data_IF_099899111035
#
_entry.id   IF_099899111035
#
_cell.length_a   1.000
_cell.length_b   1.000
_cell.length_c   1.000
_cell.angle_alpha   90.00
_cell.angle_beta   90.00
_cell.angle_gamma   90.00
#
_symmetry.space_group_name_H-M   'P 1'
#
loop_
_entity.id
_entity.type
_entity.pdbx_description
1 polymer ?
#
# COMPACT_ATOMS: atom_id res chain seq x y z
N UNK A 1 5.38 11.45 35.06
CA UNK A 1 6.74 11.37 34.78
C UNK A 1 7.39 10.57 34.41
N UNK A 2 7.69 10.78 33.22
CA UNK A 2 8.79 10.25 32.35
C UNK A 2 10.26 9.46 32.47
N UNK A 3 9.84 8.35 31.91
CA UNK A 3 11.33 7.55 31.94
C UNK A 3 11.93 7.96 30.72
N UNK A 4 12.52 9.37 31.23
CA UNK A 4 13.57 10.06 30.20
C UNK A 4 14.80 9.02 30.71
N UNK A 5 15.26 7.66 30.79
CA UNK A 5 16.06 7.38 31.23
C UNK A 5 17.44 8.28 30.88
N UNK A 6 18.54 8.52 31.79
CA UNK A 6 19.49 9.47 31.45
C UNK A 6 20.52 8.37 30.59
N UNK A 7 20.80 9.02 29.44
CA UNK A 7 21.92 8.50 28.48
C UNK A 7 23.25 8.36 29.54
N UNK A 8 23.88 6.78 29.52
CA UNK A 8 24.52 6.36 30.65
C UNK A 8 26.22 6.68 29.77
N UNK A 9 27.05 7.43 30.72
CA UNK A 9 27.91 7.43 30.10
C UNK A 9 29.66 7.20 30.61
N UNK A 10 30.66 6.60 29.93
CA UNK A 10 31.83 6.37 30.84
C UNK A 10 32.86 7.11 30.20
N UNK A 11 33.80 7.84 31.06
CA UNK A 11 34.86 8.31 30.57
C UNK A 11 36.13 7.63 31.21
N UNK A 12 37.34 7.59 30.22
CA UNK A 12 38.41 7.06 30.18
C UNK A 12 39.44 8.01 30.27
N UNK A 13 40.18 8.29 31.19
CA UNK A 13 41.13 9.68 31.09
C UNK A 13 41.99 9.49 32.68
N UNK A 14 43.71 9.44 31.93
CA UNK A 14 44.45 9.08 33.10
C UNK A 14 44.82 9.58 33.76
N UNK A 15 44.62 11.27 33.31
CA UNK A 15 44.80 12.51 34.34
C UNK A 15 43.72 12.65 35.19
N UNK A 16 43.91 12.33 36.32
CA UNK A 16 42.79 12.78 37.51
C UNK A 16 42.04 13.63 37.66
N UNK A 17 42.61 14.86 37.40
CA UNK A 17 42.09 16.27 37.54
C UNK A 17 41.21 16.67 36.07
N UNK A 18 41.91 16.04 34.98
CA UNK A 18 41.10 16.06 33.25
C UNK A 18 39.69 15.52 33.74
N UNK A 19 40.02 14.30 34.03
CA UNK A 19 38.90 13.45 34.21
C UNK A 19 37.62 13.72 35.41
N UNK A 20 38.12 14.43 36.39
CA UNK A 20 36.69 15.12 37.43
C UNK A 20 36.27 16.16 36.50
N UNK A 21 36.93 17.21 36.02
CA UNK A 21 36.77 18.13 34.96
C UNK A 21 35.65 17.74 33.69
N UNK A 22 35.84 17.12 33.18
CA UNK A 22 35.28 15.98 32.13
C UNK A 22 33.80 15.46 32.70
N UNK A 23 33.79 15.01 33.73
CA UNK A 23 32.66 14.83 34.66
C UNK A 23 31.75 15.51 34.77
N UNK A 24 32.41 16.54 35.57
CA UNK A 24 31.42 17.86 36.16
C UNK A 24 30.82 18.53 35.24
N UNK A 25 31.64 18.77 34.09
CA UNK A 25 31.05 19.53 32.69
C UNK A 25 30.15 18.83 32.24
N UNK A 26 29.76 17.19 32.07
CA UNK A 26 28.75 16.65 31.73
C UNK A 26 27.96 16.47 32.44
N UNK A 27 27.93 16.54 33.57
CA UNK A 27 26.61 16.36 34.30
C UNK A 27 26.40 17.70 34.90
N UNK A 28 26.98 18.87 34.88
CA UNK A 28 25.92 20.01 34.68
C UNK A 28 25.74 20.48 33.23
N UNK A 29 25.56 20.01 32.06
CA UNK A 29 25.13 20.28 30.71
C UNK A 29 23.68 20.01 30.95
N UNK A 30 23.29 19.29 31.52
CA UNK A 30 22.01 18.38 31.67
C UNK A 30 21.89 17.04 32.61
N UNK A 31 20.73 16.94 33.36
CA UNK A 31 20.04 15.73 33.71
C UNK A 31 20.03 14.50 32.85
N UNK A 32 19.74 14.77 31.34
CA UNK A 32 19.67 13.53 30.68
C UNK A 32 21.29 12.85 30.46
N UNK A 33 22.17 13.39 31.26
CA UNK A 33 23.51 12.61 31.02
C UNK A 33 23.92 12.58 32.40
N UNK A 34 23.80 11.30 32.44
CA UNK A 34 24.75 10.43 33.84
C UNK A 34 26.18 9.59 33.61
N UNK A 35 27.02 10.59 33.89
CA UNK A 35 28.41 9.42 34.32
C UNK A 35 27.81 8.14 35.08
N UNK A 36 28.30 7.02 34.54
CA UNK A 36 27.86 5.76 35.25
C UNK A 36 29.19 4.97 35.81
N UNK A 37 30.76 5.37 35.05
CA UNK A 37 31.57 4.61 35.38
C UNK A 37 32.78 5.51 35.05
N UNK A 38 34.07 5.47 35.53
CA UNK A 38 35.02 6.53 35.00
C UNK A 38 36.32 5.67 34.94
N UNK A 39 37.36 5.63 34.20
CA UNK A 39 38.52 4.70 34.12
C UNK A 39 39.88 5.35 34.04
N UNK A 40 40.69 4.79 34.43
CA UNK A 40 42.35 5.50 34.50
C UNK A 40 42.87 4.76 33.30
N UNK A 41 42.52 4.07 32.70
CA UNK A 41 43.19 3.06 31.21
C UNK A 41 42.04 2.56 30.93
N UNK A 42 42.48 2.15 29.42
CA UNK A 42 41.56 1.70 28.65
C UNK A 42 40.87 -0.28 28.78
N UNK A 43 41.93 -0.32 30.11
CA UNK A 43 41.55 -1.92 30.22
C UNK A 43 40.47 -1.51 30.86
N UNK A 44 40.08 -1.02 32.07
CA UNK A 44 39.47 -0.54 33.30
C UNK A 44 38.24 0.06 32.68
N UNK A 45 38.41 0.40 31.57
CA UNK A 45 37.26 1.21 30.92
C UNK A 45 36.53 -0.21 29.96
N UNK A 46 37.28 -0.94 29.59
CA UNK A 46 36.98 -2.63 28.63
C UNK A 46 35.63 -3.17 29.85
N UNK A 47 36.18 -3.45 30.91
CA UNK A 47 36.14 -3.66 31.94
C UNK A 47 34.31 -3.43 32.71
N UNK A 48 34.46 -1.61 32.47
CA UNK A 48 33.00 -1.09 33.00
C UNK A 48 32.30 -1.37 32.22
N UNK A 49 32.65 -0.71 30.84
CA UNK A 49 31.53 -1.31 29.71
C UNK A 49 30.95 -3.00 29.68
N UNK A 50 31.49 -4.04 30.07
CA UNK A 50 30.96 -5.11 30.29
C UNK A 50 29.84 -5.13 31.46
N UNK A 51 30.06 -4.51 32.24
CA UNK A 51 29.13 -4.44 33.74
C UNK A 51 28.54 -3.66 33.73
N UNK A 52 28.72 -2.12 32.85
CA UNK A 52 27.83 -1.21 32.81
C UNK A 52 26.94 -1.18 31.81
N UNK A 53 25.54 -1.14 31.47
CA UNK A 53 24.60 -0.79 29.76
C UNK A 53 25.26 0.64 29.86
N UNK A 54 26.17 0.88 29.05
CA UNK A 54 26.88 2.27 29.35
C UNK A 54 26.03 2.57 27.25
N UNK A 55 25.99 3.69 27.11
CA UNK A 55 25.57 4.18 25.65
C UNK A 55 26.34 5.15 25.01
N UNK A 56 27.44 5.97 25.98
CA UNK A 56 28.56 7.02 25.46
C UNK A 56 29.69 6.20 26.39
N UNK A 57 31.06 6.48 25.65
CA UNK A 57 32.20 6.12 26.12
C UNK A 57 32.65 7.62 25.24
N UNK A 58 33.73 8.29 26.48
CA UNK A 58 34.66 9.39 26.09
C UNK A 58 36.15 8.82 26.56
N UNK A 59 36.93 8.83 25.86
CA UNK A 59 38.40 7.72 25.70
C UNK A 59 39.49 9.02 25.10
N UNK A 60 40.42 8.90 26.42
CA UNK A 60 41.97 9.96 25.73
C UNK A 60 42.18 8.67 24.90
N UNK A 61 43.41 9.47 24.08
CA UNK A 61 44.00 8.60 22.80
C UNK A 61 45.26 8.12 24.12
N UNK A 62 45.92 8.35 24.94
CA UNK A 62 47.25 8.17 25.84
C UNK A 62 46.92 7.85 26.89
N UNK A 63 46.61 6.59 27.53
CA UNK A 63 46.66 6.15 28.59
C UNK A 63 47.30 4.83 28.91
N UNK A 64 47.81 4.40 30.25
CA UNK A 64 48.44 3.65 30.54
C UNK A 64 47.82 2.09 30.15
N UNK A 65 48.56 1.19 30.29
CA UNK A 65 48.00 -0.46 29.82
C UNK A 65 47.32 -0.56 28.96
N UNK A 66 46.18 -0.22 28.66
CA UNK A 66 45.52 -0.14 27.23
C UNK A 66 45.43 1.68 26.64
N UNK A 67 46.02 1.71 25.66
CA UNK A 67 45.57 3.17 25.24
C UNK A 67 44.27 3.15 24.67
N UNK A 68 43.79 4.41 24.01
CA UNK A 68 42.38 4.56 24.02
C UNK A 68 42.16 3.89 22.39
N UNK A 69 42.91 3.91 21.47
CA UNK A 69 43.04 3.30 19.63
C UNK A 69 42.52 2.14 20.00
N UNK A 70 43.64 0.92 21.04
CA UNK A 70 43.19 -0.37 21.08
C UNK A 70 41.96 -0.47 22.01
N UNK A 71 41.22 0.01 23.06
CA UNK A 71 40.47 0.41 23.48
C UNK A 71 39.28 0.27 22.57
N UNK A 72 39.08 1.20 21.45
CA UNK A 72 37.72 1.12 20.14
C UNK A 72 37.99 0.03 19.69
N UNK A 73 39.71 -0.38 19.24
CA UNK A 73 39.34 -1.48 18.49
C UNK A 73 38.47 -2.61 19.00
N UNK A 74 38.81 -2.88 20.00
CA UNK A 74 38.38 -4.52 20.92
C UNK A 74 36.82 -4.22 21.24
N UNK A 75 36.61 -3.05 21.95
CA UNK A 75 35.20 -2.44 21.44
C UNK A 75 34.61 -2.82 20.09
N UNK A 76 34.45 -2.55 19.30
CA UNK A 76 34.16 -2.45 17.80
C UNK A 76 33.94 -4.10 17.26
N UNK A 77 35.09 -5.19 17.93
CA UNK A 77 34.64 -5.98 17.67
C UNK A 77 33.70 -7.14 18.54
N UNK A 78 33.08 -6.69 19.31
CA UNK A 78 32.15 -6.83 19.98
C UNK A 78 30.68 -6.13 20.15
N UNK A 79 31.41 -4.69 20.06
CA UNK A 79 29.67 -3.59 20.20
C UNK A 79 29.85 -2.65 19.55
N UNK A 80 28.79 -2.96 18.09
CA UNK A 80 28.85 -1.69 17.08
C UNK A 80 28.25 -0.41 17.41
N UNK A 81 27.47 -0.36 18.64
CA UNK A 81 26.22 0.28 18.89
C UNK A 81 26.50 1.53 19.71
N UNK A 82 27.96 1.36 20.54
CA UNK A 82 28.29 2.20 21.25
C UNK A 82 28.71 3.78 20.93
N UNK A 83 28.00 4.67 20.90
CA UNK A 83 28.75 5.76 20.87
C UNK A 83 30.19 5.93 21.27
N UNK A 84 31.04 6.55 20.54
CA UNK A 84 32.59 6.93 21.03
C UNK A 84 33.04 8.32 20.60
N UNK A 85 33.11 8.96 21.50
CA UNK A 85 34.40 10.34 21.20
C UNK A 85 35.79 10.42 21.75
N UNK A 86 36.66 10.42 21.20
CA UNK A 86 38.01 10.52 21.53
C UNK A 86 38.44 12.22 22.01
N UNK A 87 38.93 12.19 23.55
CA UNK A 87 39.40 13.43 23.71
C UNK A 87 40.71 13.37 23.93
N UNK A 88 41.37 14.33 22.98
CA UNK A 88 43.18 14.51 23.05
C UNK A 88 43.86 15.86 22.86
N UNK A 89 44.65 15.82 23.54
CA UNK A 89 45.86 17.58 23.84
C UNK A 89 46.35 17.20 22.24
N UNK A 90 46.67 15.94 21.74
CA UNK A 90 47.14 16.39 20.03
C UNK A 90 46.65 16.75 19.05
N UNK A 91 46.64 17.79 18.38
CA UNK A 91 46.00 18.12 16.67
C UNK A 91 47.04 17.11 16.32
N UNK A 92 46.85 15.72 16.45
CA UNK A 92 47.99 14.95 15.45
C UNK A 92 46.69 14.00 14.78
N UNK A 93 46.96 14.70 12.99
CA UNK A 93 46.23 14.10 11.78
C UNK A 93 46.01 12.43 11.94
N UNK A 94 47.24 11.53 12.34
CA UNK A 94 47.32 10.18 12.50
C UNK A 94 46.18 9.51 13.22
N UNK A 95 45.83 10.24 14.23
CA UNK A 95 45.07 9.92 15.65
C UNK A 95 43.54 10.33 15.06
N UNK A 96 43.44 10.93 14.19
CA UNK A 96 42.07 11.90 13.49
C UNK A 96 41.28 10.92 12.73
N UNK A 97 42.42 10.47 11.46
CA UNK A 97 42.66 9.30 10.68
C UNK A 97 41.89 8.03 10.77
N UNK A 98 42.61 7.72 12.00
CA UNK A 98 42.03 6.61 12.70
C UNK A 98 41.12 6.21 13.54
N UNK A 99 40.50 7.69 13.95
CA UNK A 99 39.25 7.75 14.85
C UNK A 99 38.43 7.23 13.66
N UNK A 100 38.25 7.64 12.50
CA UNK A 100 37.48 7.61 11.39
C UNK A 100 37.66 5.98 10.90
N UNK A 101 38.41 5.19 10.87
CA UNK A 101 38.43 4.32 10.84
C UNK A 101 37.76 2.82 11.56
N UNK A 102 37.46 3.67 12.60
CA UNK A 102 36.85 2.95 13.69
C UNK A 102 35.12 3.47 14.42
N UNK A 103 35.12 4.38 13.30
CA UNK A 103 33.80 4.90 13.78
C UNK A 103 33.24 5.40 15.11
N UNK A 104 34.23 6.51 15.03
CA UNK A 104 34.18 7.38 16.25
C UNK A 104 33.22 8.29 15.52
N UNK A 105 32.44 8.68 16.79
CA UNK A 105 31.15 9.72 16.40
C UNK A 105 31.63 11.55 16.46
N UNK A 106 32.81 11.26 17.36
CA UNK A 106 33.48 12.58 17.29
C UNK A 106 34.64 12.78 17.95
N UNK A 107 35.26 14.08 17.87
CA UNK A 107 36.94 14.25 18.58
C UNK A 107 36.97 15.32 19.42
N UNK A 108 37.34 15.66 20.28
CA UNK A 108 37.40 16.51 21.25
C UNK A 108 38.98 16.97 21.32
N UNK A 109 39.78 18.36 21.62
CA UNK A 109 41.00 18.68 21.76
C UNK A 109 40.81 19.36 23.10
N UNK A 110 41.40 19.29 23.74
CA UNK A 110 41.70 19.72 25.00
C UNK A 110 42.73 20.82 25.21
N UNK A 111 42.41 21.88 26.19
CA UNK A 111 41.18 21.81 26.89
C UNK A 111 39.22 21.80 26.36
N UNK A 112 38.89 21.07 27.15
CA UNK A 112 37.55 20.56 26.56
C UNK A 112 36.37 22.06 26.95
N UNK A 113 36.14 22.90 25.86
CA UNK A 113 35.19 23.43 25.73
C UNK A 113 33.60 22.89 26.51
N UNK A 114 32.78 23.64 27.03
CA UNK A 114 31.63 23.12 27.07
C UNK A 114 30.61 23.08 26.45
N UNK A 115 30.74 23.97 25.52
CA UNK A 115 29.81 24.37 24.43
C UNK A 115 29.81 23.03 23.28
N UNK A 116 31.62 22.67 23.45
CA UNK A 116 31.38 21.82 22.22
C UNK A 116 31.01 20.27 22.43
N UNK A 117 31.42 20.07 23.94
CA UNK A 117 31.12 19.37 24.34
C UNK A 117 29.66 18.89 24.42
N UNK A 118 28.80 19.78 24.78
CA UNK A 118 26.90 19.90 24.73
C UNK A 118 26.71 19.66 23.39
N UNK A 119 27.43 20.35 22.45
CA UNK A 119 27.33 19.75 20.64
C UNK A 119 27.70 18.37 20.83
N UNK A 120 27.92 17.85 20.69
CA UNK A 120 28.70 16.40 20.39
C UNK A 120 27.63 14.95 21.11
N UNK A 121 27.23 15.65 23.06
CA UNK A 121 26.29 14.90 23.75
C UNK A 121 25.03 14.94 23.45
N UNK A 122 25.09 16.05 22.38
CA UNK A 122 23.49 16.11 22.17
C UNK A 122 23.39 15.09 20.56
N UNK A 123 24.05 15.61 19.88
CA UNK A 123 24.72 14.80 18.43
C UNK A 123 24.35 13.37 18.76
N UNK A 124 25.21 12.85 19.97
CA UNK A 124 25.29 11.20 20.18
C UNK A 124 23.97 10.76 20.76
N UNK A 125 23.27 11.73 21.26
CA UNK A 125 22.04 11.52 22.14
C UNK A 125 21.20 10.71 20.88
N UNK A 126 20.73 12.05 20.09
CA UNK A 126 20.04 12.10 18.93
C UNK A 126 20.06 10.76 17.81
N UNK A 127 21.21 10.12 17.80
CA UNK A 127 21.82 9.36 17.22
C UNK A 127 21.47 7.67 17.76
N UNK A 128 21.80 7.54 19.12
CA UNK A 128 21.25 6.82 20.18
C UNK A 128 19.73 6.76 20.02
N UNK A 129 18.53 7.76 20.06
CA UNK A 129 17.39 7.86 20.06
C UNK A 129 16.79 7.13 18.17
N UNK A 130 17.14 7.81 17.65
CA UNK A 130 17.22 6.93 16.08
C UNK A 130 17.42 5.91 15.72
N UNK A 131 18.71 5.07 16.38
CA UNK A 131 18.56 3.71 16.78
C UNK A 131 17.80 3.12 17.39
N UNK A 132 17.23 3.05 18.10
CA UNK A 132 15.87 2.85 19.07
C UNK A 132 14.95 2.82 18.63
N UNK A 133 14.17 3.78 17.79
CA UNK A 133 13.11 4.01 16.89
C UNK A 133 13.38 3.33 15.66
N UNK A 134 14.21 3.03 15.61
CA UNK A 134 14.59 1.95 14.33
C UNK A 134 14.26 0.73 14.63
N UNK A 135 15.48 0.58 15.55
CA UNK A 135 14.55 -1.21 16.48
C UNK A 135 13.32 -1.54 16.68
N UNK A 136 12.76 -0.47 17.42
CA UNK A 136 11.47 -0.32 18.03
C UNK A 136 10.47 -0.24 16.91
N UNK A 137 10.46 0.24 16.12
CA UNK A 137 9.71 -0.03 14.29
C UNK A 137 9.78 -1.22 13.90
N UNK A 138 11.09 -2.14 13.54
CA UNK A 138 11.21 -2.82 13.21
C UNK A 138 10.67 -4.49 13.81
N UNK A 139 10.42 -4.17 15.54
CA UNK A 139 10.02 -5.46 16.27
C UNK A 139 8.18 -4.79 16.10
N UNK A 140 8.02 -3.53 15.90
CA UNK A 140 6.44 -3.34 15.30
C UNK A 140 5.93 -3.90 14.64
N UNK A 141 6.94 -3.76 13.29
CA UNK A 141 6.65 -4.46 11.89
C UNK A 141 6.39 -5.57 12.01
N UNK A 142 7.55 -6.27 13.00
CA UNK A 142 7.20 -7.92 13.18
C UNK A 142 6.05 -8.17 13.67
N UNK A 143 5.58 -7.87 14.88
CA UNK A 143 4.81 -7.91 15.47
C UNK A 143 2.95 -7.49 14.75
N UNK A 144 2.75 -6.40 13.95
CA UNK A 144 2.22 -6.68 12.83
C UNK A 144 1.85 -7.57 11.88
N UNK A 145 2.76 -8.13 11.45
CA UNK A 145 3.79 -9.79 10.39
C UNK A 145 2.62 -10.90 11.39
N UNK A 146 2.08 -11.06 12.69
CA UNK A 146 2.28 -12.08 13.37
C UNK A 146 3.37 -12.79 13.88
N UNK A 147 4.35 -12.17 14.13
CA UNK A 147 6.03 -12.69 14.72
C UNK A 147 6.23 -11.64 15.89
N UNK A 148 5.28 -11.14 16.80
CA UNK A 148 5.14 -10.38 17.91
C UNK A 148 5.72 -11.83 18.91
N UNK A 149 7.02 -11.24 19.58
CA UNK A 149 7.73 -12.03 20.78
C UNK A 149 8.04 -11.23 22.14
N UNK A 150 7.60 -11.78 23.21
CA UNK A 150 7.56 -11.37 24.49
C UNK A 150 8.80 -10.95 25.01
N UNK A 151 9.56 -11.85 24.58
CA UNK A 151 11.53 -11.95 24.54
C UNK A 151 12.38 -11.09 23.95
N UNK A 152 11.62 -10.32 23.00
CA UNK A 152 12.41 -9.11 21.87
C UNK A 152 11.38 -8.12 22.33
N UNK A 153 10.68 -7.75 23.07
CA UNK A 153 9.71 -6.50 23.89
C UNK A 153 10.80 -5.15 24.33
N UNK A 154 10.77 -4.43 23.64
CA UNK A 154 11.86 -3.23 24.00
C UNK A 154 11.24 -3.21 25.52
N UNK A 155 12.01 -2.76 26.31
CA UNK A 155 11.74 -1.67 27.73
C UNK A 155 10.63 -1.19 27.75
N UNK A 156 10.86 -0.12 26.71
CA UNK A 156 10.40 1.39 26.33
C UNK A 156 8.93 0.55 26.13
N UNK A 157 8.60 -0.42 26.06
CA UNK A 157 6.92 -0.57 25.66
C UNK A 157 6.34 -1.18 27.13
N UNK A 158 7.13 -1.40 28.20
CA UNK A 158 6.84 -2.30 29.25
C UNK A 158 6.02 -1.04 30.15
N UNK A 159 4.89 -1.80 30.48
CA UNK A 159 3.62 -1.00 30.99
C UNK A 159 2.99 -0.05 30.16
N UNK A 160 3.61 -0.10 28.53
CA UNK A 160 2.66 0.99 27.57
C UNK A 160 1.33 0.58 27.36
N UNK A 161 0.42 1.25 26.78
CA UNK A 161 -1.13 0.58 25.86
C UNK A 161 -0.70 1.53 24.74
N UNK A 162 -1.14 0.86 23.78
CA UNK A 162 -1.13 1.50 22.62
C UNK A 162 -2.59 1.28 21.51
N UNK A 163 -2.27 2.71 21.12
CA UNK A 163 -3.04 2.98 19.84
C UNK A 163 -2.65 2.60 18.52
N UNK A 164 -3.62 2.05 17.93
CA UNK A 164 -3.22 1.68 16.58
C UNK A 164 -4.40 2.32 15.74
N UNK A 165 -4.13 2.66 14.55
CA UNK A 165 -4.31 2.95 13.07
C UNK A 165 -4.05 3.17 12.13
N UNK A 166 -5.04 2.76 10.76
CA UNK A 166 -4.62 2.56 9.41
C UNK A 166 -5.26 3.52 8.75
N UNK A 167 -3.94 4.02 8.11
CA UNK A 167 -4.38 5.57 7.53
C UNK A 167 -4.32 5.03 6.04
N UNK A 168 -5.17 5.04 4.87
CA UNK A 168 -5.44 5.00 3.42
C UNK A 168 -5.31 6.39 3.12
N UNK A 169 -4.87 6.84 2.08
CA UNK A 169 -4.28 7.73 1.23
C UNK A 169 -5.38 7.31 -0.21
N UNK A 170 -6.56 8.29 -0.39
CA UNK A 170 -6.88 7.81 -1.66
C UNK A 170 -8.13 6.32 -1.65
N UNK A 171 -7.51 5.82 -2.26
CA UNK A 171 -8.69 4.36 -2.22
C UNK A 171 -8.06 3.43 -1.94
N UNK A 172 -8.51 2.16 -1.91
CA UNK A 172 -8.05 0.50 -1.47
C UNK A 172 -6.67 0.37 -1.98
N UNK A 173 -6.43 0.63 -3.30
CA UNK A 173 -5.14 0.37 -4.29
C UNK A 173 -5.00 1.11 -5.23
N UNK A 174 -4.70 2.51 -4.31
CA UNK A 174 -4.68 3.78 -5.32
C UNK A 174 -3.23 3.61 -6.01
N UNK A 175 -3.22 3.67 -7.57
CA UNK A 175 -1.94 4.00 -8.40
C UNK A 175 -1.91 5.31 -9.20
N UNK A 176 -0.75 5.94 -8.88
CA UNK A 176 -0.63 6.99 -9.16
C UNK A 176 -0.19 6.92 -10.82
N UNK A 177 -0.85 7.17 -11.77
CA UNK A 177 -0.53 7.11 -12.89
C UNK A 177 0.38 8.53 -13.55
N UNK A 178 0.37 9.58 -13.02
CA UNK A 178 1.49 10.74 -13.07
C UNK A 178 2.73 10.55 -12.77
N UNK A 179 3.13 9.77 -11.77
CA UNK A 179 4.32 9.10 -11.18
C UNK A 179 5.63 8.73 -11.83
N UNK A 180 5.88 9.02 -12.72
CA UNK A 180 7.04 8.36 -13.37
C UNK A 180 8.29 7.71 -12.38
N UNK A 181 8.37 8.00 -11.43
CA UNK A 181 9.19 7.71 -10.56
C UNK A 181 8.88 7.20 -9.08
N UNK A 182 8.90 6.01 -8.93
CA UNK A 182 8.61 5.12 -7.87
C UNK A 182 9.23 6.49 -6.09
N UNK A 183 10.02 7.15 -6.64
CA UNK A 183 10.93 7.66 -5.33
C UNK A 183 9.87 9.14 -5.28
N UNK A 184 8.99 9.48 -6.18
CA UNK A 184 8.44 10.69 -5.79
C UNK A 184 6.96 9.98 -5.07
N UNK A 185 6.74 8.72 -5.31
CA UNK A 185 5.08 8.45 -4.60
C UNK A 185 5.90 8.04 -3.20
N UNK A 186 6.97 7.54 -2.91
CA UNK A 186 7.29 7.19 -1.88
C UNK A 186 7.49 8.87 -0.58
N UNK A 187 8.13 9.56 -1.41
CA UNK A 187 8.28 10.61 -1.15
C UNK A 187 7.08 11.49 -0.17
N UNK A 188 5.63 11.49 -1.14
CA UNK A 188 4.72 12.03 -0.27
C UNK A 188 3.99 11.02 0.41
N UNK A 189 4.36 10.08 0.94
CA UNK A 189 3.46 9.05 1.72
C UNK A 189 4.56 9.06 3.21
N UNK A 190 5.78 9.71 3.00
CA UNK A 190 7.36 9.87 4.07
C UNK A 190 6.78 9.85 5.42
N UNK A 191 7.78 9.06 6.54
CA UNK A 191 7.29 9.65 7.85
C UNK A 191 7.83 11.20 7.92
N UNK A 192 9.32 11.79 7.05
CA UNK A 192 9.16 13.18 7.19
C UNK A 192 8.12 14.29 6.91
N UNK A 193 7.34 13.74 5.69
CA UNK A 193 6.49 14.60 5.57
C UNK A 193 5.29 14.55 6.62
N UNK A 194 5.09 13.83 6.87
CA UNK A 194 3.44 13.42 8.44
C UNK A 194 4.31 14.27 9.08
N UNK A 195 5.54 14.13 9.98
CA UNK A 195 6.15 14.49 10.94
C UNK A 195 5.70 15.24 11.58
N UNK A 196 5.63 16.81 10.59
CA UNK A 196 4.94 17.48 11.17
C UNK A 196 3.35 17.89 11.77
N UNK A 197 2.62 16.76 10.95
CA UNK A 197 1.33 16.95 11.09
C UNK A 197 1.26 15.79 12.51
N UNK A 198 1.98 14.84 12.59
CA UNK A 198 1.65 14.11 13.80
C UNK A 198 2.55 14.73 14.85
N UNK A 199 3.56 15.34 15.16
CA UNK A 199 3.99 16.31 16.10
C UNK A 199 2.95 17.16 16.70
N UNK A 200 1.99 17.86 15.65
CA UNK A 200 0.99 18.67 15.68
C UNK A 200 -0.16 17.99 16.86
N UNK A 201 -0.79 16.58 16.19
CA UNK A 201 -1.70 16.30 17.17
C UNK A 201 -1.13 15.32 18.41
N UNK A 202 -0.17 14.81 18.67
CA UNK A 202 0.75 14.15 19.61
C UNK A 202 1.83 14.81 20.48
N UNK A 203 1.26 14.89 21.73
CA UNK A 203 2.54 14.91 22.70
C UNK A 203 3.70 14.67 22.53
N UNK A 204 5.14 15.34 23.27
CA UNK A 204 5.89 15.00 23.39
C UNK A 204 6.51 13.50 24.43
N UNK A 205 4.96 13.62 25.11
CA UNK A 205 5.10 12.15 25.86
C UNK A 205 4.46 10.79 25.35
N UNK A 206 4.14 10.70 24.27
CA UNK A 206 3.57 9.80 23.14
C UNK A 206 4.74 9.64 22.33
N UNK A 207 5.18 8.36 22.28
CA UNK A 207 5.87 7.78 21.41
C UNK A 207 5.02 7.47 19.93
N UNK A 208 5.73 7.28 18.77
CA UNK A 208 4.75 6.98 17.73
C UNK A 208 5.25 6.68 16.61
N UNK A 209 5.13 5.62 16.33
CA UNK A 209 5.77 4.63 14.78
C UNK A 209 5.02 4.85 13.52
N UNK A 210 5.08 5.59 12.64
CA UNK A 210 4.88 4.90 10.82
C UNK A 210 5.48 3.88 10.41
N UNK A 211 4.29 2.76 10.35
CA UNK A 211 4.84 1.80 9.51
C UNK A 211 4.01 0.72 8.17
N UNK A 212 4.80 1.32 6.77
CA UNK A 212 4.61 0.66 5.94
C UNK A 212 3.14 -0.73 5.93
N UNK A 213 2.44 -0.46 4.82
CA UNK A 213 1.69 -1.81 4.50
C UNK A 213 1.55 -2.48 3.57
N UNK A 214 1.45 -3.22 2.86
CA UNK A 214 1.28 -3.83 1.37
C UNK A 214 1.43 -2.84 0.04
N UNK A 215 0.17 -2.09 0.92
CA UNK A 215 -0.26 -1.09 -0.36
C UNK A 215 0.34 0.24 -0.35
N UNK A 216 1.60 0.94 -1.00
CA UNK A 216 2.14 2.05 -0.91
C UNK A 216 1.43 3.45 -0.26
N UNK A 217 -0.13 3.09 -0.46
CA UNK A 217 -0.85 4.33 0.00
C UNK A 217 -1.61 3.83 1.25
N UNK A 218 -0.67 2.99 1.82
CA UNK A 218 -1.55 3.13 3.38
C UNK A 218 0.08 2.57 4.35
N UNK A 219 -0.61 3.33 5.85
CA UNK A 219 0.49 3.10 6.54
C UNK A 219 -0.35 2.64 7.89
N UNK A 220 0.06 2.06 8.85
CA UNK A 220 0.10 1.86 10.19
C UNK A 220 0.60 3.24 11.23
N UNK A 221 0.06 3.77 11.51
CA UNK A 221 0.48 4.67 13.17
C UNK A 221 0.05 3.85 14.54
N UNK A 222 0.75 3.46 14.91
CA UNK A 222 1.15 3.11 16.37
C UNK A 222 1.72 4.18 17.16
N UNK A 223 0.83 4.25 18.54
CA UNK A 223 0.80 5.16 19.22
C UNK A 223 1.06 4.55 20.96
N UNK A 224 2.20 4.64 21.38
CA UNK A 224 2.32 4.06 22.73
C UNK A 224 2.28 5.25 23.76
N UNK A 225 0.91 4.92 24.77
CA UNK A 225 0.68 5.64 25.57
C UNK A 225 0.70 5.05 27.27
N UNK A 226 1.06 6.31 28.48
CA UNK A 226 1.12 5.69 29.76
C UNK A 226 -1.04 5.79 29.98
N UNK A 227 -1.69 6.54 29.00
CA UNK A 227 -2.73 6.77 29.30
C UNK A 227 -3.78 5.97 28.63
N UNK A 228 -5.53 5.73 29.79
CA UNK A 228 -6.18 4.94 29.03
C UNK A 228 -7.25 5.41 28.73
N UNK A 229 -7.72 6.80 28.62
CA UNK A 229 -8.81 7.56 28.29
C UNK A 229 -9.17 7.23 26.62
N UNK A 230 -9.83 5.83 26.60
CA UNK A 230 -10.89 5.40 25.31
C UNK A 230 -11.14 6.54 24.80
N UNK A 231 -11.85 7.84 25.12
CA UNK A 231 -12.87 8.83 24.68
C UNK A 231 -11.22 9.82 23.37
N UNK A 232 -10.02 9.56 24.06
CA UNK A 232 -8.83 10.64 23.46
C UNK A 232 -8.83 9.45 21.90
N UNK A 233 -8.62 8.04 22.32
CA UNK A 233 -8.58 8.07 20.73
C UNK A 233 -9.38 8.01 19.57
N UNK A 234 -10.62 8.05 19.54
CA UNK A 234 -11.23 8.73 18.22
C UNK A 234 -11.25 9.92 18.60
N UNK A 235 -10.89 11.00 19.68
CA UNK A 235 -10.47 12.48 19.03
C UNK A 235 -9.42 12.37 18.63
N UNK A 236 -8.39 11.44 18.82
CA UNK A 236 -6.99 11.72 18.32
C UNK A 236 -6.98 11.41 16.41
N UNK A 237 -7.90 10.49 16.55
CA UNK A 237 -8.04 10.33 14.99
C UNK A 237 -8.71 11.13 13.92
N UNK A 238 -9.99 12.09 14.76
CA UNK A 238 -10.29 13.07 14.02
C UNK A 238 -9.10 13.84 13.90
N UNK A 239 -8.71 14.24 14.78
CA UNK A 239 -7.39 15.12 14.90
C UNK A 239 -6.69 15.47 13.86
N UNK A 240 -6.01 13.94 13.87
CA UNK A 240 -5.19 13.18 12.75
C UNK A 240 -5.75 13.56 11.17
N UNK A 241 -7.18 13.16 11.35
CA UNK A 241 -7.96 13.31 10.04
C UNK A 241 -8.17 14.85 9.48
N UNK A 242 -8.22 15.90 10.37
CA UNK A 242 -8.32 17.25 9.97
C UNK A 242 -7.17 17.77 9.29
N UNK A 243 -6.29 17.48 10.59
CA UNK A 243 -4.72 17.64 9.98
C UNK A 243 -4.22 17.11 8.51
N UNK A 244 -4.57 15.85 8.63
CA UNK A 244 -3.73 15.35 7.07
C UNK A 244 -4.37 15.81 5.79
N UNK A 245 -5.80 15.92 5.74
CA UNK A 245 -6.76 16.20 4.96
C UNK A 245 -6.64 17.39 4.64
N UNK A 246 -5.56 18.13 4.57
CA UNK A 246 -4.93 19.24 4.13
C UNK A 246 -3.86 19.01 3.30
N UNK A 247 -3.15 17.94 3.69
CA UNK A 247 -2.08 17.50 2.79
C UNK A 247 -2.86 16.87 1.90
N UNK A 248 -3.31 15.43 2.61
CA UNK A 248 -4.15 14.29 1.59
C UNK A 248 -5.07 13.82 1.40
N UNK A 249 -6.28 14.43 0.60
CA UNK A 249 -7.44 14.44 0.63
C UNK A 249 -7.92 13.34 -1.08
N UNK A 250 -8.71 12.31 -1.15
CA UNK A 250 -9.36 12.40 0.20
C UNK A 250 -8.47 11.14 0.80
N UNK A 251 -8.98 10.62 2.56
CA UNK A 251 -8.25 10.43 3.53
C UNK A 251 -9.04 9.44 4.24
N UNK A 252 -8.89 7.86 4.35
CA UNK A 252 -9.81 7.18 5.61
C UNK A 252 -8.78 6.70 6.49
N UNK A 253 -9.08 6.84 7.95
CA UNK A 253 -8.61 6.32 9.13
C UNK A 253 -8.98 5.01 9.44
N UNK A 254 -8.77 3.85 9.76
CA UNK A 254 -9.32 2.94 10.45
C UNK A 254 -8.94 2.69 11.88
N UNK A 255 -9.47 3.11 13.05
CA UNK A 255 -8.97 3.43 14.47
C UNK A 255 -9.37 2.01 15.03
N UNK A 256 -8.77 2.00 15.96
CA UNK A 256 -8.85 0.73 17.19
C UNK A 256 -9.90 1.63 18.13
N UNK A 257 -10.80 1.16 19.18
CA UNK A 257 -11.68 2.13 20.02
C UNK A 257 -11.17 1.91 21.39
N UNK A 258 -9.91 0.85 21.45
CA UNK A 258 -9.62 0.44 22.67
C UNK A 258 -7.87 0.42 22.86
N UNK A 259 -7.45 1.04 23.98
CA UNK A 259 -5.91 0.59 24.21
C UNK A 259 -5.74 -0.89 23.97
N UNK A 260 -4.47 -1.18 23.45
CA UNK A 260 -4.18 -2.66 23.26
C UNK A 260 -3.03 -3.29 24.00
N UNK A 261 -2.80 -4.33 24.10
CA UNK A 261 -1.42 -4.90 24.75
C UNK A 261 -0.43 -5.01 23.38
N UNK A 262 0.54 -5.05 23.98
CA UNK A 262 1.88 -5.53 22.80
C UNK A 262 1.32 -6.86 21.77
N UNK A 263 0.84 -7.42 22.57
CA UNK A 263 0.61 -8.77 21.96
C UNK A 263 -0.74 -9.38 20.89
N UNK A 264 -1.44 -7.94 21.68
CA UNK A 264 -2.84 -7.55 20.53
C UNK A 264 -2.39 -6.94 19.35
N UNK A 265 -1.29 -6.25 19.01
CA UNK A 265 -1.10 -5.80 17.92
C UNK A 265 -1.72 -5.95 16.44
N UNK A 266 -1.39 -7.92 16.31
CA UNK A 266 -1.65 -8.18 15.16
C UNK A 266 -2.99 -8.39 14.71
N UNK A 267 -3.87 -9.08 16.24
CA UNK A 267 -5.08 -9.51 16.07
C UNK A 267 -5.90 -8.28 15.51
N UNK A 268 -5.45 -6.93 15.93
CA UNK A 268 -6.35 -5.46 15.65
C UNK A 268 -5.47 -4.81 14.37
N UNK A 269 -4.41 -5.11 14.04
CA UNK A 269 -4.17 -4.84 12.87
C UNK A 269 -5.05 -5.80 11.71
N UNK A 270 -5.05 -6.69 11.68
CA UNK A 270 -6.71 -7.65 10.73
C UNK A 270 -7.74 -7.17 11.05
N UNK A 271 -8.19 -6.85 11.91
CA UNK A 271 -9.77 -5.93 12.74
C UNK A 271 -9.30 -4.93 11.70
N UNK A 272 -8.37 -3.80 11.81
CA UNK A 272 -8.74 -2.66 11.33
C UNK A 272 -8.39 -3.01 9.85
N UNK A 273 -7.59 -3.94 9.18
CA UNK A 273 -7.66 -4.23 7.73
C UNK A 273 -8.92 -4.67 6.70
N UNK A 274 -9.60 -4.81 7.37
CA UNK A 274 -10.94 -5.88 7.58
C UNK A 274 -11.79 -4.63 7.58
N UNK A 275 -11.59 -3.65 8.70
CA UNK A 275 -12.31 -2.07 8.60
C UNK A 275 -12.13 -1.38 7.63
N UNK A 276 -11.26 -1.03 7.23
CA UNK A 276 -11.18 -0.45 6.37
C UNK A 276 -11.32 -0.89 4.94
N UNK A 277 -11.33 -2.07 4.44
CA UNK A 277 -11.74 -3.07 3.52
C UNK A 277 -13.29 -2.89 2.99
N UNK A 278 -14.36 -3.33 4.54
CA UNK A 278 -15.35 -2.72 4.32
C UNK A 278 -16.26 -1.48 4.68
N UNK A 279 -15.45 -0.70 4.99
CA UNK A 279 -15.87 0.72 5.39
C UNK A 279 -15.44 1.74 4.79
N UNK A 280 -14.04 1.75 4.00
CA UNK A 280 -13.70 2.98 2.95
C UNK A 280 -15.04 3.11 1.63
N UNK A 281 -15.62 4.66 1.93
CA UNK A 281 -16.02 5.22 0.83
C UNK A 281 -15.50 5.80 0.04
N UNK A 282 -15.19 5.63 -1.59
CA UNK A 282 -14.52 6.60 -2.50
C UNK A 282 -14.88 7.79 -2.76
N UNK A 283 -13.51 8.60 -2.71
CA UNK A 283 -14.14 10.02 -2.72
C UNK A 283 -14.03 10.68 -1.50
N UNK A 284 -14.42 10.22 -0.47
CA UNK A 284 -14.77 10.86 1.03
C UNK A 284 -13.30 10.52 1.92
N UNK A 285 -12.99 11.68 2.91
CA UNK A 285 -12.03 11.83 3.47
C UNK A 285 -13.30 11.40 5.33
N UNK A 286 -12.73 10.17 6.04
CA UNK A 286 -13.38 9.63 6.85
C UNK A 286 -12.77 8.59 8.22
N UNK A 287 -12.93 8.34 9.36
CA UNK A 287 -12.67 7.89 9.99
C UNK A 287 -13.56 6.83 10.66
N UNK A 288 -13.06 5.45 10.16
CA UNK A 288 -14.12 4.33 10.01
C UNK A 288 -13.87 3.59 11.51
N UNK A 289 -15.26 3.19 11.89
CA UNK A 289 -15.28 2.62 13.35
C UNK A 289 -16.32 1.53 13.25
N UNK A 290 -16.07 0.87 14.43
CA UNK A 290 -17.02 -0.37 14.58
C UNK A 290 -18.95 -0.01 14.03
N UNK A 291 -18.89 1.22 14.59
CA UNK A 291 -20.43 1.71 14.12
C UNK A 291 -20.64 2.17 12.92
N UNK A 292 -19.64 2.76 11.84
CA UNK A 292 -19.52 2.75 10.51
C UNK A 292 -19.92 2.02 9.25
N UNK A 293 -20.81 0.77 9.90
CA UNK A 293 -20.87 -0.25 9.02
C UNK A 293 -22.05 0.68 8.18
N UNK A 294 -21.51 0.44 6.98
CA UNK A 294 -22.41 0.87 5.73
C UNK A 294 -23.72 0.29 5.50
N UNK A 295 -25.16 0.69 5.12
CA UNK A 295 -26.30 0.39 4.39
C UNK A 295 -25.53 -0.78 3.37
N UNK A 296 -25.61 -2.23 3.47
CA UNK A 296 -25.68 -2.78 1.97
C UNK A 296 -26.65 -3.15 1.24
N UNK A 297 -26.24 -2.33 0.26
CA UNK A 297 -26.58 -2.73 -1.24
C UNK A 297 -26.53 -3.41 -1.95
N UNK A 298 -27.55 -4.78 -2.50
CA UNK A 298 -26.71 -5.88 -3.34
C UNK A 298 -27.86 -4.66 -4.76
N UNK A 299 -27.36 -5.26 -5.72
CA UNK A 299 -28.03 -5.15 -7.39
C UNK A 299 -29.31 -6.09 -7.09
N UNK A 300 -30.43 -6.03 -7.17
CA UNK A 300 -31.63 -6.16 -7.56
C UNK A 300 -32.02 -7.07 -8.71
N UNK A 301 -32.48 -8.47 -8.60
CA UNK A 301 -33.00 -9.17 -10.01
C UNK A 301 -33.49 -8.16 -10.94
N UNK A 302 -34.24 -7.24 -10.63
CA UNK A 302 -35.18 -6.09 -11.60
C UNK A 302 -33.73 -5.50 -12.23
N UNK A 303 -32.42 -5.40 -11.55
CA UNK A 303 -31.54 -4.15 -11.91
C UNK A 303 -30.86 -5.19 -13.01
N UNK A 304 -30.46 -6.37 -12.58
CA UNK A 304 -29.71 -7.17 -13.55
C UNK A 304 -30.79 -7.79 -14.88
N UNK A 305 -31.70 -7.79 -14.56
CA UNK A 305 -32.72 -7.89 -15.36
C UNK A 305 -32.39 -7.10 -16.40
N UNK A 306 -32.87 -5.65 -16.44
CA UNK A 306 -32.47 -4.36 -17.16
C UNK A 306 -31.26 -4.24 -17.38
N UNK A 307 -30.19 -4.63 -17.13
CA UNK A 307 -28.99 -4.27 -17.39
C UNK A 307 -28.54 -5.46 -18.81
N UNK A 308 -29.05 -7.53 -18.44
CA UNK A 308 -29.17 -7.84 -19.41
C UNK A 308 -30.16 -7.55 -20.41
N UNK A 309 -31.16 -6.78 -20.57
CA UNK A 309 -32.06 -6.60 -21.66
C UNK A 309 -31.54 -5.45 -22.72
N UNK A 310 -30.69 -4.52 -21.73
CA UNK A 310 -30.03 -3.12 -22.54
C UNK A 310 -28.49 -3.81 -23.43
N UNK A 311 -28.02 -4.84 -22.63
CA UNK A 311 -26.67 -5.29 -23.58
C UNK A 311 -27.38 -6.53 -24.71
N UNK A 312 -28.13 -7.03 -24.57
CA UNK A 312 -28.98 -7.95 -25.66
C UNK A 312 -29.47 -7.18 -26.38
N UNK A 313 -29.80 -6.03 -26.50
CA UNK A 313 -30.58 -5.08 -27.56
C UNK A 313 -29.37 -3.90 -28.01
N UNK A 314 -28.14 -4.15 -27.20
CA UNK A 314 -27.29 -3.12 -28.41
C UNK A 314 -26.72 -1.94 -28.25
N UNK A 315 -28.38 -1.72 -26.90
CA UNK A 315 -28.63 0.02 -26.85
C UNK A 315 -27.98 0.60 -25.76
N UNK A 316 -26.66 1.05 -25.84
CA UNK A 316 -25.72 2.04 -25.52
C UNK A 316 -26.19 2.54 -24.61
N UNK A 317 -27.10 3.57 -25.31
CA UNK A 317 -27.66 4.85 -24.25
C UNK A 317 -28.58 4.38 -23.53
N UNK A 318 -29.44 3.29 -22.88
CA UNK A 318 -30.13 2.60 -22.09
C UNK A 318 -29.39 2.26 -21.36
N UNK A 319 -28.13 1.07 -21.63
CA UNK A 319 -27.81 0.83 -20.74
C UNK A 319 -26.87 1.85 -20.07
N UNK A 320 -25.97 2.84 -20.22
CA UNK A 320 -25.52 4.13 -19.81
C UNK A 320 -26.56 4.65 -18.98
N UNK A 321 -27.86 4.83 -19.03
CA UNK A 321 -28.53 5.70 -18.34
C UNK A 321 -28.79 4.63 -17.43
N UNK A 322 -29.02 3.83 -17.55
CA UNK A 322 -29.06 2.64 -16.02
C UNK A 322 -27.62 2.15 -15.15
N UNK A 323 -26.48 2.98 -15.67
CA UNK A 323 -25.58 2.81 -14.72
C UNK A 323 -25.08 4.59 -14.26
N UNK A 324 -25.07 5.52 -14.97
CA UNK A 324 -25.90 6.86 -14.20
C UNK A 324 -26.81 6.59 -12.95
N UNK A 325 -28.01 5.68 -12.99
CA UNK A 325 -28.76 5.47 -12.24
C UNK A 325 -27.84 4.78 -10.84
N UNK A 326 -27.97 4.07 -11.14
CA UNK A 326 -26.75 2.86 -10.21
C UNK A 326 -25.67 3.64 -9.33
N UNK A 327 -24.99 5.00 -10.41
CA UNK A 327 -23.66 5.19 -10.04
C UNK A 327 -23.98 6.67 -8.64
N UNK A 328 -25.25 7.26 -9.33
CA UNK A 328 -26.07 8.13 -8.17
C UNK A 328 -26.62 7.70 -7.06
N UNK A 329 -27.05 6.08 -6.52
CA UNK A 329 -27.42 5.20 -5.93
C UNK A 329 -26.63 4.85 -4.93
N UNK A 330 -25.40 4.26 -5.15
CA UNK A 330 -24.18 4.54 -4.81
C UNK A 330 -23.66 5.52 -3.98
N UNK A 331 -23.81 6.67 -4.77
CA UNK A 331 -23.44 8.13 -3.92
C UNK A 331 -24.63 8.64 -2.59
N UNK A 332 -25.72 8.72 -3.15
CA UNK A 332 -26.64 8.77 -1.98
C UNK A 332 -26.17 7.69 -1.14
N UNK A 333 -26.14 6.17 -0.90
CA UNK A 333 -26.04 5.52 -0.01
C UNK A 333 -24.23 5.46 0.38
N UNK A 334 -24.07 5.93 0.47
CA UNK A 334 -22.35 5.80 0.46
C UNK A 334 -21.96 4.57 0.47
N UNK A 335 -21.92 4.00 -0.43
CA UNK A 335 -21.32 2.75 -0.62
C UNK A 335 -20.11 2.26 -0.77
N UNK A 336 -19.47 1.51 0.20
CA UNK A 336 -18.48 1.17 0.37
C UNK A 336 -17.55 0.42 -0.73
N UNK A 337 -16.15 0.95 -1.71
CA UNK A 337 -15.38 0.48 -2.65
C UNK A 337 -15.78 -0.79 -2.95
N UNK A 338 -14.79 -1.96 -1.82
CA UNK A 338 -15.51 -3.16 -2.01
C UNK A 338 -16.39 -3.82 -2.37
N UNK A 339 -18.18 -2.81 -2.33
CA UNK A 339 -19.17 -3.05 -2.37
C UNK A 339 -19.63 -2.81 -4.43
N UNK A 340 -18.68 -2.04 -4.70
CA UNK A 340 -19.08 -1.16 -6.07
C UNK A 340 -18.22 -2.11 -6.92
N UNK A 341 -16.98 -2.51 -6.11
CA UNK A 341 -16.29 -3.12 -7.26
C UNK A 341 -16.69 -4.38 -7.42
N UNK A 342 -17.43 -4.76 -6.68
CA UNK A 342 -18.20 -6.07 -6.87
C UNK A 342 -19.21 -6.34 -7.61
N UNK A 343 -19.89 -5.31 -7.35
CA UNK A 343 -20.98 -5.12 -8.27
C UNK A 343 -20.64 -4.72 -9.89
N UNK A 344 -19.61 -3.37 -10.06
CA UNK A 344 -18.76 -3.64 -11.37
C UNK A 344 -18.29 -5.02 -12.11
N UNK A 345 -18.19 -5.50 -11.59
CA UNK A 345 -17.33 -7.10 -12.02
C UNK A 345 -18.67 -7.91 -12.10
N UNK A 346 -19.63 -7.99 -11.81
CA UNK A 346 -20.51 -8.36 -11.78
C UNK A 346 -21.45 -7.82 -13.37
N UNK A 347 -21.76 -6.73 -13.13
CA UNK A 347 -21.92 -5.94 -14.20
C UNK A 347 -21.12 -6.75 -15.83
N UNK A 348 -19.71 -6.57 -15.77
CA UNK A 348 -19.03 -6.65 -16.40
C UNK A 348 -19.56 -8.09 -17.05
N UNK A 349 -19.55 -9.32 -16.03
CA UNK A 349 -19.08 -10.43 -16.26
C UNK A 349 -21.02 -10.82 -17.38
N UNK A 350 -21.93 -10.20 -16.59
CA UNK A 350 -23.32 -10.47 -17.26
C UNK A 350 -22.85 -9.41 -19.12
N UNK A 351 -22.55 -8.08 -18.96
CA UNK A 351 -22.69 -7.65 -20.04
C UNK A 351 -21.52 -8.87 -21.22
N UNK A 352 -20.13 -9.19 -20.92
CA UNK A 352 -19.61 -9.93 -21.78
C UNK A 352 -20.01 -11.92 -22.35
N UNK A 353 -20.89 -12.14 -20.64
CA UNK A 353 -21.83 -13.54 -21.46
C UNK A 353 -22.69 -12.97 -22.67
N UNK A 354 -23.71 -11.94 -22.24
CA UNK A 354 -24.59 -11.45 -23.30
C UNK A 354 -23.97 -11.09 -24.70
N UNK A 355 -22.91 -10.95 -24.67
CA UNK A 355 -22.17 -10.86 -25.61
C UNK A 355 -21.16 -11.64 -26.39
N UNK A 356 -21.27 -12.98 -25.47
CA UNK A 356 -20.19 -14.32 -26.36
C UNK A 356 -18.70 -14.12 -26.27
N UNK A 357 -18.32 -12.99 -25.54
CA UNK A 357 -16.88 -12.61 -25.98
C UNK A 357 -16.31 -13.59 -25.12
N UNK A 358 -14.39 -13.91 -25.85
CA UNK A 358 -13.67 -14.67 -25.35
C UNK A 358 -12.76 -14.40 -24.26
N UNK A 359 -12.71 -15.83 -23.62
CA UNK A 359 -12.08 -15.17 -22.49
C UNK A 359 -10.63 -14.39 -22.24
N UNK A 360 -9.65 -14.27 -23.80
CA UNK A 360 -8.78 -13.14 -23.35
C UNK A 360 -9.20 -12.19 -23.91
N UNK A 361 -10.54 -11.60 -24.13
CA UNK A 361 -10.93 -10.58 -24.30
C UNK A 361 -11.66 -10.62 -22.85
N UNK A 362 -12.29 -11.04 -22.22
CA UNK A 362 -13.11 -11.02 -20.86
C UNK A 362 -11.99 -10.65 -19.53
N UNK A 363 -10.46 -11.80 -19.83
CA UNK A 363 -9.36 -11.09 -18.95
C UNK A 363 -8.83 -9.66 -19.00
N UNK A 364 -9.28 -9.09 -20.51
CA UNK A 364 -8.38 -7.82 -20.89
C UNK A 364 -9.18 -6.12 -20.32
N UNK A 365 -10.80 -6.98 -20.40
CA UNK A 365 -11.36 -6.27 -19.90
C UNK A 365 -11.10 -6.02 -18.43
N UNK A 366 -11.76 -7.10 -17.39
CA UNK A 366 -11.48 -7.13 -16.27
C UNK A 366 -10.15 -6.55 -15.48
N UNK A 367 -8.54 -6.43 -16.25
CA UNK A 367 -8.04 -5.53 -16.01
C UNK A 367 -8.26 -4.10 -16.46
N UNK A 368 -8.68 -3.97 -17.17
CA UNK A 368 -9.21 -2.41 -17.63
C UNK A 368 -9.60 -1.78 -16.12
N UNK A 369 -10.85 -2.53 -16.20
CA UNK A 369 -12.08 -2.44 -15.23
C UNK A 369 -11.26 -2.13 -13.41
N UNK A 370 -9.90 -3.46 -12.96
CA UNK A 370 -9.46 -2.99 -12.20
C UNK A 370 -8.41 -1.67 -12.17
N UNK A 371 -8.07 -1.18 -13.42
CA UNK A 371 -7.48 -0.15 -13.31
C UNK A 371 -8.31 1.08 -13.75
N UNK A 372 -9.48 1.34 -13.85
CA UNK A 372 -10.51 1.97 -13.79
C UNK A 372 -10.69 2.37 -12.21
N UNK A 373 -10.79 1.44 -11.22
CA UNK A 373 -10.87 1.63 -9.79
C UNK A 373 -9.80 2.13 -8.95
N UNK A 374 -8.46 1.69 -9.12
CA UNK A 374 -7.45 1.80 -9.05
C UNK A 374 -7.13 3.31 -9.41
N UNK A 375 -7.24 4.11 -10.34
CA UNK A 375 -7.27 5.34 -10.53
C UNK A 375 -8.39 5.98 -10.10
N UNK A 376 -9.19 5.97 -9.61
CA UNK A 376 -9.85 6.78 -9.32
C UNK A 376 -10.16 7.52 -8.02
N UNK A 377 -9.95 8.61 -8.38
CA UNK A 377 -10.26 9.84 -7.25
C UNK A 377 -11.50 9.82 -6.30
N UNK A 378 -12.58 9.35 -7.18
CA UNK A 378 -13.91 9.64 -6.17
C UNK A 378 -15.28 8.37 -7.49
N UNK A 379 -16.25 8.93 -7.04
CA UNK A 379 -16.84 8.29 -7.72
C UNK A 379 -17.00 8.39 -8.95
N UNK A 380 -17.45 10.27 -9.11
CA UNK A 380 -17.50 10.81 -10.62
C UNK A 380 -16.56 10.46 -11.42
N UNK A 381 -14.93 10.47 -11.19
CA UNK A 381 -14.06 9.95 -11.73
C UNK A 381 -14.16 8.65 -12.34
N UNK A 382 -14.71 7.58 -11.50
CA UNK A 382 -14.84 6.23 -11.65
C UNK A 382 -15.77 5.91 -12.69
N UNK A 383 -17.02 6.77 -12.59
CA UNK A 383 -18.23 6.55 -13.43
C UNK A 383 -18.05 7.34 -15.02
N UNK A 384 -17.21 8.06 -15.15
CA UNK A 384 -16.26 8.70 -16.30
C UNK A 384 -15.55 7.50 -17.15
N UNK A 385 -14.36 6.61 -16.52
CA UNK A 385 -13.87 6.07 -16.80
C UNK A 385 -14.91 4.81 -17.56
N UNK A 386 -15.41 3.94 -16.33
CA UNK A 386 -16.02 3.07 -16.32
C UNK A 386 -16.96 3.11 -18.09
N UNK A 387 -17.50 4.27 -18.21
CA UNK A 387 -18.26 4.72 -19.50
C UNK A 387 -17.85 4.57 -20.52
N UNK A 388 -16.47 4.54 -20.20
CA UNK A 388 -15.18 4.98 -21.49
C UNK A 388 -15.17 3.32 -21.78
N UNK A 389 -14.94 2.39 -20.41
CA UNK A 389 -14.65 0.68 -20.62
C UNK A 389 -16.44 0.17 -21.59
N UNK A 390 -17.39 0.63 -21.09
CA UNK A 390 -18.38 -0.13 -21.94
C UNK A 390 -19.02 0.18 -23.06
N UNK A 391 -18.40 1.60 -23.20
CA UNK A 391 -18.61 2.00 -24.89
C UNK A 391 -17.62 1.32 -25.71
N UNK A 392 -16.44 1.22 -25.80
CA UNK A 392 -15.31 0.26 -26.04
C UNK A 392 -16.13 -1.41 -26.09
N UNK A 393 -16.72 -1.72 -25.14
CA UNK A 393 -16.76 -2.94 -25.38
C UNK A 393 -18.59 -3.10 -26.15
N UNK A 394 -19.30 -2.22 -26.39
CA UNK A 394 -20.28 -1.93 -27.02
C UNK A 394 -19.67 -1.72 -28.65
N UNK A 395 -18.61 -0.99 -28.87
CA UNK A 395 -18.41 -0.43 -29.95
C UNK A 395 -17.98 -1.95 -30.63
N UNK A 396 -16.91 -2.48 -29.77
CA UNK A 396 -16.38 -3.85 -30.41
C UNK A 396 -17.13 -5.24 -31.17
N UNK A 397 -18.42 -5.70 -30.27
CA UNK A 397 -19.63 -5.77 -30.61
C UNK A 397 -20.20 -5.43 -31.95
N UNK A 398 -20.70 -3.74 -31.83
CA UNK A 398 -21.24 -3.50 -33.26
C UNK A 398 -20.32 -3.63 -34.54
N UNK A 399 -18.96 -3.38 -34.31
CA UNK A 399 -18.21 -3.76 -34.98
C UNK A 399 -18.10 -5.29 -35.75
N UNK A 400 -18.38 -5.92 -35.12
CA UNK A 400 -18.47 -7.74 -35.06
C UNK A 400 -19.54 -7.90 -36.24
N UNK A 401 -20.16 -7.25 -35.98
CA UNK A 401 -22.14 -7.23 -36.60
C UNK A 401 -21.72 -7.00 -37.95
N UNK A 402 -21.02 -5.64 -38.08
CA UNK A 402 -20.74 -5.29 -39.46
C UNK A 402 -19.81 -5.91 -40.30
N UNK A 403 -18.79 -6.66 -39.87
CA UNK A 403 -17.99 -7.88 -40.28
C UNK A 403 -19.17 -8.88 -40.06
N UNK A 404 -20.03 -9.11 -39.26
CA UNK A 404 -20.34 -10.43 -39.35
C UNK A 404 -21.43 -10.91 -40.42
N UNK A 405 -22.19 -9.24 -40.78
CA UNK A 405 -23.21 -8.98 -41.97
C UNK A 405 -22.25 -9.14 -43.16
N UNK A 406 -21.03 -9.07 -43.84
CA UNK A 406 -20.03 -9.13 -45.12
C UNK A 406 -19.73 -10.35 -45.38
N UNK A 407 -19.73 -11.23 -43.63
CA UNK A 407 -19.29 -12.96 -43.68
C UNK A 407 -20.54 -13.61 -44.31
N UNK A 408 -21.38 -13.40 -43.46
CA UNK A 408 -22.70 -14.04 -43.96
C UNK A 408 -23.16 -13.80 -45.25
N UNK A 409 -22.24 -12.75 -46.19
CA UNK A 409 -22.51 -12.67 -47.39
C UNK A 409 -22.08 -13.77 -48.29
N UNK A 410 -20.50 -13.82 -47.31
CA UNK A 410 -19.61 -14.39 -48.29
C UNK A 410 -19.74 -16.03 -48.05
N UNK A 411 -20.55 -16.28 -46.98
CA UNK A 411 -21.39 -18.02 -46.66
C UNK A 411 -22.46 -17.93 -47.45
N UNK A 412 -23.44 -16.93 -47.70
CA UNK A 412 -24.42 -17.13 -48.64
C UNK A 412 -24.00 -17.46 -50.13
N UNK A 413 -22.71 -16.71 -50.89
CA UNK A 413 -22.07 -17.21 -51.81
C UNK A 413 -21.49 -18.57 -51.64
N UNK A 414 -20.75 -19.17 -51.21
CA UNK A 414 -20.24 -19.90 -51.03
C UNK A 414 -20.93 -21.75 -50.90
N UNK A 415 -22.22 -21.29 -50.47
CA UNK A 415 -23.68 -22.41 -50.27
C UNK A 415 -23.79 -21.91 -51.85
N UNK A 416 -24.18 -20.79 -52.20
CA UNK A 416 -24.72 -20.59 -54.22
C UNK A 416 -23.67 -21.32 -54.45
N UNK A 417 -22.16 -21.14 -54.63
CA UNK A 417 -21.29 -21.83 -55.56
C UNK A 417 -21.49 -23.00 -54.89
N UNK A 418 -21.49 -23.80 -54.24
CA UNK A 418 -21.34 -25.70 -53.78
C UNK A 418 -22.71 -25.96 -53.35
N UNK A 419 -23.76 -26.02 -53.71
CA UNK A 419 -25.13 -26.45 -53.28
C UNK A 419 -25.25 -27.72 -53.88
N UNK A 420 -24.60 -28.22 -54.84
CA UNK A 420 -24.45 -29.87 -55.43
C UNK A 420 -23.32 -30.68 -54.34
N UNK A 421 -22.29 -30.06 -53.54
CA UNK A 421 -21.37 -30.79 -52.88
C UNK A 421 -21.81 -31.01 -51.80
N UNK A 422 -22.17 -32.18 -50.72
CA UNK A 422 -22.63 -32.64 -49.40
C UNK A 422 -21.49 -31.75 -48.50
N UNK A 423 -22.13 -30.38 -48.42
CA UNK A 423 -21.06 -29.47 -47.63
C UNK A 423 -22.26 -30.01 -46.40
N UNK A 424 -22.21 -29.33 -44.99
CA UNK A 424 -22.01 -29.42 -43.62
C UNK A 424 -22.42 -28.40 -43.32
N UNK A 425 -22.88 -27.81 -41.95
CA UNK A 425 -22.58 -26.67 -41.36
C UNK A 425 -21.42 -27.05 -40.68
N UNK A 426 -20.80 -27.58 -40.20
CA UNK A 426 -19.80 -27.91 -39.60
C UNK A 426 -18.42 -27.21 -40.54
N UNK A 427 -18.67 -27.98 -41.87
CA UNK A 427 -17.67 -27.39 -42.84
C UNK A 427 -17.61 -26.40 -43.15
N UNK A 428 -18.69 -25.74 -43.19
CA UNK A 428 -18.68 -24.06 -43.39
C UNK A 428 -18.28 -23.01 -41.80
N UNK A 429 -18.51 -23.94 -41.44
CA UNK A 429 -18.07 -23.15 -39.24
C UNK A 429 -16.73 -23.01 -39.50
N UNK A 430 -16.27 -24.65 -39.93
CA UNK A 430 -14.73 -24.65 -39.93
C UNK A 430 -13.76 -23.56 -41.26
N UNK A 431 -14.75 -23.61 -42.29
CA UNK A 431 -14.13 -22.47 -43.59
C UNK A 431 -13.99 -20.91 -43.44
N UNK A 432 -14.91 -20.75 -42.23
CA UNK A 432 -15.00 -19.13 -42.01
C UNK A 432 -14.64 -19.01 -40.52
N UNK A 433 -13.85 -19.71 -39.87
CA UNK A 433 -13.57 -19.75 -38.48
C UNK A 433 -14.91 -19.45 -37.26
N UNK A 434 -15.79 -20.69 -37.59
CA UNK A 434 -16.86 -20.25 -36.66
C UNK A 434 -17.34 -21.54 -35.70
N UNK A 435 -17.98 -21.32 -34.52
CA UNK A 435 -18.39 -22.29 -34.22
C UNK A 435 -19.76 -22.50 -34.93
N UNK A 436 -20.18 -23.61 -35.30
CA UNK A 436 -21.30 -24.37 -35.68
C UNK A 436 -22.91 -23.51 -35.20
N UNK A 437 -22.48 -23.74 -33.50
CA UNK A 437 -24.01 -23.02 -33.43
C UNK A 437 -24.35 -21.74 -33.12
N UNK A 438 -22.98 -20.87 -33.54
CA UNK A 438 -23.03 -19.56 -33.79
C UNK A 438 -23.24 -19.46 -35.29
N UNK A 439 -22.72 -19.57 -35.98
CA UNK A 439 -22.71 -19.39 -37.43
C UNK A 439 -24.16 -19.79 -37.32
N UNK A 440 -25.06 -21.01 -37.05
CA UNK A 440 -26.28 -21.07 -37.31
C UNK A 440 -27.49 -19.75 -36.75
N UNK A 441 -27.13 -19.49 -35.78
CA UNK A 441 -27.87 -18.55 -34.71
C UNK A 441 -27.91 -16.53 -35.68
N UNK A 442 -26.23 -16.75 -36.10
CA UNK A 442 -26.61 -15.09 -36.97
C UNK A 442 -26.55 -15.50 -38.30
N UNK A 443 -26.76 -16.39 -39.16
CA UNK A 443 -26.93 -16.56 -40.20
C UNK A 443 -28.29 -16.44 -40.12
N UNK A 444 -29.32 -17.33 -39.18
CA UNK A 444 -31.05 -17.45 -39.04
C UNK A 444 -31.71 -15.88 -39.03
N UNK A 445 -30.33 -14.74 -37.87
CA UNK A 445 -30.57 -13.84 -37.65
C UNK A 445 -30.78 -12.64 -38.67
N UNK A 446 -29.94 -12.76 -39.62
CA UNK A 446 -29.67 -12.17 -40.95
C UNK A 446 -30.59 -12.52 -41.86
N UNK A 447 -30.47 -14.04 -42.10
CA UNK A 447 -31.10 -14.74 -43.57
C UNK A 447 -32.90 -14.69 -43.62
N UNK A 448 -33.26 -15.10 -42.29
CA UNK A 448 -34.35 -15.70 -41.53
C UNK A 448 -34.94 -16.93 -41.42
N UNK A 449 -33.50 -17.60 -42.31
CA UNK A 449 -33.54 -19.06 -41.69
C UNK A 449 -32.27 -19.70 -41.52
N UNK A 450 -32.52 -20.59 -40.75
CA UNK A 450 -31.15 -21.72 -40.75
C UNK A 450 -30.40 -21.87 -41.75
N UNK A 451 -28.97 -21.95 -41.81
CA UNK A 451 -27.78 -22.52 -42.85
C UNK A 451 -28.68 -23.81 -43.54
N UNK A 452 -28.96 -24.80 -42.88
CA UNK A 452 -29.33 -26.39 -43.57
C UNK A 452 -30.28 -25.59 -44.12
N UNK A 453 -31.77 -25.26 -44.01
CA UNK A 453 -33.13 -24.74 -44.71
C UNK A 453 -32.74 -23.70 -45.79
N UNK A 454 -31.57 -22.87 -45.60
CA UNK A 454 -31.46 -22.05 -47.07
C UNK A 454 -30.64 -22.95 -48.14
N UNK A 455 -29.87 -23.92 -47.62
CA UNK A 455 -28.86 -25.08 -48.55
C UNK A 455 -30.27 -25.85 -48.91
N UNK A 456 -31.23 -26.48 -48.46
CA UNK A 456 -32.30 -27.30 -49.01
C UNK A 456 -32.95 -26.12 -50.29
N UNK A 457 -33.66 -25.29 -49.63
CA UNK A 457 -34.37 -24.48 -50.25
C UNK A 457 -33.23 -24.32 -51.72
N UNK A 458 -32.31 -23.63 -51.57
CA UNK A 458 -31.05 -23.59 -53.12
C UNK A 458 -31.42 -24.63 -53.46
N UNK A 459 -31.40 -25.98 -53.17
CA UNK A 459 -31.05 -27.36 -54.06
C UNK A 459 -32.21 -27.49 -54.66
N UNK A 460 -33.23 -27.30 -54.23
CA UNK A 460 -34.48 -27.24 -54.80
C UNK A 460 -35.28 -26.68 -55.72
N UNK A 461 -35.05 -25.23 -55.69
CA UNK A 461 -34.82 -23.76 -56.59
C UNK A 461 -34.08 -24.13 -58.05
N UNK A 462 -32.55 -24.87 -57.96
CA UNK A 462 -32.04 -25.24 -58.63
C UNK A 462 -32.10 -26.55 -59.79
N UNK A 463 -32.71 -27.66 -58.85
CA UNK A 463 -33.33 -28.69 -59.04
C UNK A 463 -34.67 -28.31 -60.43
N UNK A 464 -35.65 -27.29 -60.04
CA UNK A 464 -36.78 -26.76 -60.52
C UNK A 464 -35.97 -26.05 -61.74
N UNK A 465 -35.33 -25.53 -61.76
CA UNK A 465 -34.75 -24.95 -62.70
C UNK A 465 -34.10 -25.71 -64.13
N UNK A 466 -34.18 -27.01 -63.64
CA UNK A 466 -33.15 -27.72 -64.16
C UNK A 466 -34.22 -28.25 -65.15
N UNK A 467 -34.95 -28.66 -64.45
CA UNK A 467 -36.78 -29.40 -65.02
C UNK A 467 -37.31 -28.43 -66.14
N UNK A 468 -37.37 -26.93 -65.22
CA UNK A 468 -37.66 -26.26 -66.63
C UNK A 468 -36.95 -25.94 -68.07
N UNK A 469 -35.85 -26.21 -67.65
CA UNK A 469 -35.06 -25.85 -69.09
C UNK A 469 -34.71 -27.47 -70.26
N UNK A 470 -35.30 -28.19 -69.10
CA UNK A 470 -35.29 -29.47 -70.04
C UNK A 470 -36.37 -29.72 -70.49
N UNK A 471 -37.74 -28.99 -70.13
CA UNK A 471 -39.21 -29.02 -70.72
C UNK A 471 -39.45 -28.15 -72.33
N UNK A 472 -38.11 -26.85 -72.09
CA UNK A 472 -38.49 -25.71 -72.62
C UNK A 472 -37.59 -26.61 -74.41
N UNK A 473 -36.52 -26.85 -74.02
CA UNK A 473 -35.81 -27.85 -74.90
C UNK A 473 -35.98 -29.04 -75.66
N UNK A 474 -37.29 -29.74 -75.61
CA UNK A 474 -38.24 -30.16 -76.05
C UNK A 474 -39.16 -30.05 -76.61
#
# INVERSE_FOLDING_TARGET
METNRPVRIIVAEDESLILKNIIKKIENISPDFQVVGSAYNGLDALHLLETTKAQILFTDIKMPMMDGLELIRRIRENNTSLQIAIISGYDDFEYARSAIRYDVADYLLKPVKEANLESILRKMQDTIKQKEKSIERSILSSALAGQASDALMPFSFSGRHFMLFLICFGNLKYHIPELTDLADAASLFSEQTMQTALNTCFSEEESWWLIDEREMNQKFLIIASNQKDEKEILQNAKALQAVLEKIYAPLSIAACEHYIAYQDIETSSRMLRNRLYHGLILGFSQVITSESAAGHTKLDISDINKLSASAKSENFASFSQFLETLFSQWQNLKCPQYMIESQLLQILRLTENDFETTNEENNAHEKKLYHCIQNAAGIDSLFSEILVLFQEIFRTQSGKCSDTSSVILEVERFMKKNYASPITVEDMARKFNFNASYLTRIFKKQTGESPVKYLLRLRIDEAKNYCWNILICR
#
